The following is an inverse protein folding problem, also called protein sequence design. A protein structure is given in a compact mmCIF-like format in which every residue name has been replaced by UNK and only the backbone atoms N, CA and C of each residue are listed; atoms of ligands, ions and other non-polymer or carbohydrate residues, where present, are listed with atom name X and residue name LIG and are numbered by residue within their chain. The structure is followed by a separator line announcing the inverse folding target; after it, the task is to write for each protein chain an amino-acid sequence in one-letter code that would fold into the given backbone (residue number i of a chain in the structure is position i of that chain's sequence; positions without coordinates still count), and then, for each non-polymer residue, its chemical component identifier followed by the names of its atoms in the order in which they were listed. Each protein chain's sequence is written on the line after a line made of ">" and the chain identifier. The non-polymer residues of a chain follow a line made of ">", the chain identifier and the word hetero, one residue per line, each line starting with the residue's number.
data_IF_194059148347
#
_entry.id   IF_194059148347
#
_cell.length_a   1.000
_cell.length_b   1.000
_cell.length_c   1.000
_cell.angle_alpha   90.00
_cell.angle_beta   90.00
_cell.angle_gamma   90.00
#
_symmetry.space_group_name_H-M   'P 1'
#
loop_
_entity.id
_entity.type
_entity.pdbx_description
1 polymer ?
#
# COMPACT_ATOMS: atom_id res chain seq x y z
N UNK A 1 -1.85 -3.49 28.15
CA UNK A 1 -1.10 -4.28 26.63
C UNK A 1 -1.77 -4.54 26.11
N UNK A 2 -3.25 -5.82 26.15
CA UNK A 2 -3.81 -6.38 24.73
C UNK A 2 -4.48 -4.85 24.12
N UNK A 3 -5.01 -4.40 24.67
CA UNK A 3 -5.75 -3.58 24.39
C UNK A 3 -4.75 -2.38 23.39
N UNK A 4 -3.90 -1.56 23.75
CA UNK A 4 -2.74 -1.48 23.08
C UNK A 4 -2.85 -2.07 21.83
N UNK A 5 -2.25 -3.02 21.95
CA UNK A 5 -1.87 -3.67 20.48
C UNK A 5 -2.94 -4.21 20.02
N UNK A 6 -4.08 -4.74 20.09
CA UNK A 6 -5.26 -4.23 19.28
C UNK A 6 -5.37 -2.98 18.51
N UNK A 7 -5.17 -1.91 19.30
CA UNK A 7 -5.43 -0.58 18.89
C UNK A 7 -4.01 -0.34 17.83
N UNK A 8 -3.25 -0.43 17.98
CA UNK A 8 -2.00 0.04 17.01
C UNK A 8 -1.44 -0.99 15.97
N UNK A 9 -2.31 -2.43 16.25
CA UNK A 9 -2.12 -3.04 15.24
C UNK A 9 -3.35 -2.78 13.83
N UNK A 10 -4.76 -2.58 14.73
CA UNK A 10 -5.65 -1.64 13.47
C UNK A 10 -5.18 -0.41 12.87
N UNK A 11 -4.74 0.11 13.51
CA UNK A 11 -4.13 1.87 13.48
C UNK A 11 -3.49 1.52 11.94
N UNK A 12 -2.39 0.71 12.10
CA UNK A 12 -1.14 -0.18 11.10
C UNK A 12 -2.09 -0.43 9.93
N UNK A 13 -2.90 -1.37 10.31
CA UNK A 13 -3.35 -2.13 8.97
C UNK A 13 -4.30 -0.80 8.02
N UNK A 14 -5.33 -0.05 8.57
CA UNK A 14 -5.69 1.00 8.03
C UNK A 14 -5.06 2.02 7.62
N UNK A 15 -3.86 2.31 8.33
CA UNK A 15 -2.70 3.17 7.34
C UNK A 15 -2.22 2.86 6.05
N UNK A 16 -1.42 1.58 6.56
CA UNK A 16 -1.30 0.85 5.47
C UNK A 16 -2.18 0.78 4.14
N UNK A 17 -3.50 0.40 3.99
CA UNK A 17 -4.75 0.70 3.23
C UNK A 17 -4.37 2.09 2.72
N UNK A 18 -4.43 3.03 3.35
CA UNK A 18 -4.62 4.41 3.09
C UNK A 18 -3.71 4.74 2.27
N UNK A 19 -2.22 4.27 2.93
CA UNK A 19 -0.79 4.36 1.99
C UNK A 19 -0.83 3.82 0.47
N UNK A 20 -1.09 2.78 0.21
CA UNK A 20 -1.53 2.20 -1.18
C UNK A 20 -2.41 3.08 -1.59
N UNK A 21 -3.27 3.22 -0.80
CA UNK A 21 -4.38 4.07 -2.35
C UNK A 21 -3.64 5.62 -2.76
N UNK A 22 -2.85 6.42 -1.64
CA UNK A 22 -2.10 7.47 -2.12
C UNK A 22 -1.33 7.25 -3.54
N UNK A 23 -0.22 5.81 -2.99
CA UNK A 23 0.71 5.57 -4.01
C UNK A 23 0.08 5.57 -4.85
N UNK A 24 -0.81 4.78 -5.33
CA UNK A 24 -1.70 4.59 -6.79
C UNK A 24 -2.17 5.55 -7.18
N UNK A 25 -2.74 6.85 -6.59
CA UNK A 25 -3.18 8.25 -7.18
C UNK A 25 -2.30 8.95 -7.20
N UNK A 26 -0.78 8.65 -6.47
CA UNK A 26 0.41 9.46 -7.24
C UNK A 26 0.64 9.10 -8.60
N UNK A 27 0.51 7.53 -8.67
CA UNK A 27 1.06 6.97 -9.53
C UNK A 27 0.19 7.20 -11.11
N UNK A 28 -1.29 7.42 -11.05
CA UNK A 28 -2.53 7.79 -11.75
C UNK A 28 -1.98 9.14 -12.07
N UNK A 29 -1.42 10.01 -11.48
CA UNK A 29 -1.00 11.88 -11.51
C UNK A 29 -0.22 11.74 -12.20
N UNK A 30 1.19 11.26 -12.01
CA UNK A 30 2.33 11.20 -12.55
C UNK A 30 2.74 10.56 -14.14
N UNK A 31 2.09 9.41 -14.09
CA UNK A 31 1.22 9.00 -15.96
C UNK A 31 0.17 9.60 -16.41
N UNK A 32 -0.81 9.50 -16.32
CA UNK A 32 -2.25 10.41 -16.81
C UNK A 32 -1.44 11.87 -17.31
N UNK A 33 -0.87 12.30 -15.97
CA UNK A 33 -1.07 14.07 -16.19
C UNK A 33 0.42 14.65 -15.92
N UNK A 34 1.84 14.09 -16.77
CA UNK A 34 2.73 14.71 -16.61
C UNK A 34 3.34 16.04 -16.04
N UNK A 35 2.43 16.78 -17.43
CA UNK A 35 2.89 17.77 -17.35
C UNK A 35 2.29 18.94 -15.85
N UNK A 36 1.42 18.22 -15.26
CA UNK A 36 0.91 18.64 -13.93
C UNK A 36 1.25 18.05 -12.95
N UNK A 37 1.96 17.34 -13.16
CA UNK A 37 2.41 16.57 -11.89
C UNK A 37 3.29 17.37 -11.11
N UNK A 38 4.39 18.27 -11.73
CA UNK A 38 5.57 18.96 -10.99
C UNK A 38 4.46 20.05 -10.02
N UNK A 39 3.42 20.60 -10.38
CA UNK A 39 2.71 21.59 -9.59
C UNK A 39 1.38 21.24 -8.89
N UNK A 40 1.03 19.97 -8.76
CA UNK A 40 -0.11 19.41 -8.42
C UNK A 40 0.39 18.65 -7.12
N UNK A 41 1.32 17.86 -7.22
CA UNK A 41 2.30 17.38 -6.31
C UNK A 41 3.13 17.68 -5.76
N UNK A 42 3.33 17.79 -4.65
CA UNK A 42 4.57 19.02 -4.00
C UNK A 42 4.26 17.84 -2.62
N UNK A 43 5.72 18.14 -1.81
CA UNK A 43 6.22 17.42 -0.69
C UNK A 43 5.15 17.87 0.35
N UNK A 44 4.41 19.13 0.53
CA UNK A 44 4.22 19.42 1.76
C UNK A 44 2.61 19.07 1.77
N UNK A 45 2.17 18.70 0.26
CA UNK A 45 0.93 18.33 0.11
C UNK A 45 0.93 16.75 0.48
N UNK A 46 1.87 16.01 0.07
CA UNK A 46 1.62 14.72 0.47
C UNK A 46 2.50 13.86 1.68
N UNK A 47 3.19 15.00 2.75
CA UNK A 47 3.13 15.13 3.76
C UNK A 47 1.90 15.47 4.62
N UNK A 48 0.94 16.35 4.30
CA UNK A 48 -0.03 16.41 4.78
C UNK A 48 -1.47 15.01 4.55
N UNK A 49 -0.88 15.09 3.57
CA UNK A 49 -1.94 13.50 2.82
C UNK A 49 -2.09 12.43 3.67
N UNK A 50 -0.03 12.06 4.09
CA UNK A 50 0.01 11.02 5.12
C UNK A 50 -0.49 11.26 6.60
N UNK A 51 -0.21 12.75 6.97
CA UNK A 51 -0.81 12.80 8.03
C UNK A 51 -2.29 12.60 8.22
N UNK A 52 -3.00 13.33 7.23
CA UNK A 52 -4.30 13.14 7.80
C UNK A 52 -5.11 11.17 6.98
N UNK A 53 -4.16 10.67 6.73
CA UNK A 53 -4.48 9.79 6.79
C UNK A 53 -3.94 8.73 8.07
N UNK A 54 -3.10 9.25 8.72
CA UNK A 54 -2.71 8.56 9.93
C UNK A 54 -3.90 8.88 10.87
N UNK A 55 -4.15 10.46 10.92
CA UNK A 55 -5.06 10.75 11.95
C UNK A 55 -6.71 9.87 11.57
N UNK A 56 -7.17 10.40 10.35
CA UNK A 56 -7.87 9.26 9.95
C UNK A 56 -8.50 7.48 10.38
N UNK A 57 -7.02 7.09 10.50
CA UNK A 57 -6.83 5.92 10.82
C UNK A 57 -6.99 5.91 12.23
N UNK A 58 -6.38 6.59 13.15
CA UNK A 58 -6.48 6.75 14.27
C UNK A 58 -7.82 6.63 15.46
N UNK A 59 -8.32 7.82 14.43
CA UNK A 59 -10.08 8.32 14.72
C UNK A 59 -10.94 6.99 14.30
N UNK A 60 -11.27 6.14 13.24
CA UNK A 60 -11.78 5.54 12.71
C UNK A 60 -11.23 3.80 13.34
N UNK A 61 -10.16 3.80 13.80
CA UNK A 61 -10.23 2.77 14.67
C UNK A 61 -10.44 2.46 15.96
N UNK A 62 -10.34 4.23 16.67
CA UNK A 62 -10.43 4.18 18.18
C UNK A 62 -11.90 3.67 18.49
N UNK A 63 -13.10 3.94 17.44
CA UNK A 63 -14.14 3.88 17.15
C UNK A 63 -14.21 2.41 17.31
N UNK A 64 -13.41 1.44 16.14
CA UNK A 64 -13.07 0.50 16.27
C UNK A 64 -13.36 -0.38 17.13
N UNK A 65 -12.04 -0.18 17.99
CA UNK A 65 -11.58 -0.74 19.35
C UNK A 65 -12.56 -0.32 20.48
N UNK A 66 -13.07 0.51 20.38
CA UNK A 66 -14.03 1.19 21.81
C UNK A 66 -15.41 0.14 21.93
N UNK A 67 -15.76 -0.04 20.41
CA UNK A 67 -17.23 -0.61 20.45
C UNK A 67 -16.91 -2.31 20.57
N UNK A 68 -15.83 -2.90 20.81
CA UNK A 68 -15.24 -4.25 21.58
C UNK A 68 -16.33 -4.71 23.10
N UNK A 69 -17.62 -5.45 22.66
CA UNK A 69 -18.83 -5.53 23.22
C UNK A 69 -18.26 -6.33 24.92
N UNK A 70 -17.21 -7.16 24.28
CA UNK A 70 -16.50 -8.22 25.19
C UNK A 70 -15.44 -7.29 26.24
N UNK A 71 -15.25 -6.51 26.16
CA UNK A 71 -14.13 -5.54 27.38
C UNK A 71 -15.06 -6.05 28.74
N UNK A 72 -16.09 -5.87 28.82
CA UNK A 72 -16.72 -6.72 29.63
C UNK A 72 -16.56 -7.66 30.25
N UNK A 73 -16.57 -8.94 29.97
CA UNK A 73 -16.13 -10.60 29.94
C UNK A 73 -14.92 -11.11 30.37
N UNK A 74 -14.35 -11.25 31.18
CA UNK A 74 -12.91 -12.28 31.23
C UNK A 74 -12.75 -12.91 30.28
N UNK A 75 -11.97 -12.54 29.69
CA UNK A 75 -11.46 -13.96 28.72
C UNK A 75 -10.41 -14.56 29.60
N UNK A 76 -10.58 -16.02 29.54
CA UNK A 76 -9.45 -16.62 29.98
C UNK A 76 -7.64 -16.11 30.08
N UNK A 77 -7.30 -16.20 31.06
CA UNK A 77 -5.99 -15.59 31.40
C UNK A 77 -4.98 -15.75 30.04
N UNK A 78 -4.45 -14.67 29.62
CA UNK A 78 -3.34 -14.82 28.14
C UNK A 78 -4.08 -14.56 27.06
N UNK A 79 -5.42 -14.62 27.16
CA UNK A 79 -5.87 -14.48 25.19
C UNK A 79 -6.46 -12.65 24.87
N UNK A 80 -5.85 -12.74 24.20
CA UNK A 80 -6.02 -10.92 23.45
C UNK A 80 -6.72 -11.01 21.73
N UNK A 81 -7.96 -11.36 21.77
CA UNK A 81 -8.91 -11.69 20.66
C UNK A 81 -9.73 -10.37 20.49
N UNK A 82 -9.65 -10.04 18.92
CA UNK A 82 -10.32 -8.62 19.18
C UNK A 82 -11.56 -9.22 18.41
N UNK A 83 -12.69 -8.84 19.33
CA UNK A 83 -14.40 -9.13 19.13
C UNK A 83 -14.88 -7.92 18.75
N UNK A 84 -15.64 -7.96 17.30
CA UNK A 84 -16.05 -7.19 16.91
C UNK A 84 -17.97 -7.33 16.84
N UNK A 85 -18.79 -6.42 16.67
CA UNK A 85 -19.89 -6.70 16.34
C UNK A 85 -20.12 -7.05 15.04
N UNK A 86 -20.65 -8.10 14.51
CA UNK A 86 -21.17 -8.20 12.86
C UNK A 86 -21.27 -7.33 12.01
N UNK A 87 -21.93 -5.93 12.18
CA UNK A 87 -22.63 -4.94 11.48
C UNK A 87 -21.14 -3.91 11.59
N UNK A 88 -20.21 -4.20 12.54
CA UNK A 88 -19.13 -3.05 12.91
C UNK A 88 -18.43 -3.69 11.79
N UNK A 89 -17.81 -5.15 11.66
CA UNK A 89 -17.08 -6.15 11.34
C UNK A 89 -17.26 -6.07 9.52
N UNK A 90 -18.90 -5.96 9.54
CA UNK A 90 -19.01 -6.21 7.81
C UNK A 90 -18.98 -4.98 7.53
N UNK A 91 -19.10 -3.63 8.17
CA UNK A 91 -18.91 -2.46 7.48
C UNK A 91 -17.04 -2.02 7.10
N UNK A 92 -16.49 -2.99 8.46
CA UNK A 92 -14.71 -2.53 7.82
C UNK A 92 -14.90 -3.31 7.00
N UNK A 93 -15.16 -4.05 6.28
CA UNK A 93 -14.78 -5.20 5.31
C UNK A 93 -14.97 -4.07 4.04
N UNK A 94 -15.92 -3.54 4.27
CA UNK A 94 -16.51 -2.68 2.89
C UNK A 94 -15.32 -1.27 2.99
N UNK A 95 -14.87 -0.72 4.40
CA UNK A 95 -14.51 0.37 4.45
C UNK A 95 -12.78 0.35 4.43
N UNK A 96 -12.23 -0.87 4.81
CA UNK A 96 -11.23 -1.30 4.71
C UNK A 96 -10.52 -2.19 3.56
N UNK A 97 -11.24 -2.52 3.18
CA UNK A 97 -11.07 -3.75 2.00
C UNK A 97 -11.65 -3.55 0.45
N UNK A 98 -12.88 -3.37 0.45
CA UNK A 98 -13.43 -3.32 -0.78
C UNK A 98 -13.41 -2.02 -1.34
N UNK A 99 -14.09 -0.96 -0.73
CA UNK A 99 -13.91 0.32 -1.71
C UNK A 99 -12.77 0.81 -1.85
N UNK A 100 -11.00 0.68 -0.85
CA UNK A 100 -9.56 0.50 -1.32
C UNK A 100 -9.37 -0.06 -2.44
N UNK A 101 -9.69 -1.46 -2.46
CA UNK A 101 -8.82 -2.38 -3.60
C UNK A 101 -10.11 -1.94 -4.49
N UNK A 102 -11.16 -1.38 -4.74
CA UNK A 102 -11.74 -1.11 -5.87
C UNK A 102 -11.18 0.16 -6.26
N UNK A 103 -10.79 1.18 -5.73
CA UNK A 103 -10.16 2.22 -5.99
C UNK A 103 -8.86 1.85 -6.89
N UNK A 104 -8.00 1.17 -6.17
CA UNK A 104 -6.96 0.91 -6.44
C UNK A 104 -6.90 0.18 -7.77
N UNK A 105 -8.15 -0.59 -8.25
CA UNK A 105 -8.32 -1.25 -9.54
C UNK A 105 -8.53 -0.57 -10.53
N UNK A 106 -9.75 0.42 -10.19
CA UNK A 106 -9.87 1.25 -11.02
C UNK A 106 -8.61 2.12 -11.58
N UNK A 107 -7.98 2.74 -10.96
CA UNK A 107 -6.57 3.63 -10.76
C UNK A 107 -6.07 2.85 -12.03
N UNK A 108 -5.87 1.97 -11.09
CA UNK A 108 -4.25 0.95 -12.18
C UNK A 108 -5.12 0.29 -14.02
N UNK A 109 -6.21 0.30 -13.94
CA UNK A 109 -6.67 -0.18 -15.37
C UNK A 109 -6.72 1.71 -15.92
N UNK A 110 -7.13 2.63 -15.90
CA UNK A 110 -7.18 3.70 -16.08
C UNK A 110 -5.38 3.85 -16.80
N UNK A 111 -4.38 3.96 -15.80
CA UNK A 111 -3.32 4.15 -16.16
C UNK A 111 -2.76 3.10 -17.25
N UNK A 112 -3.13 1.57 -17.00
CA UNK A 112 -3.19 1.05 -18.25
C UNK A 112 -3.16 1.27 -19.75
N UNK A 113 -4.68 1.69 -19.65
CA UNK A 113 -5.34 2.07 -21.31
C UNK A 113 -4.70 3.66 -21.20
N UNK A 114 -4.12 4.12 -20.40
CA UNK A 114 -3.84 5.42 -21.27
C UNK A 114 -2.03 5.39 -21.13
N UNK A 115 -1.68 4.26 -20.81
CA UNK A 115 -0.26 3.61 -21.40
C UNK A 115 -0.02 3.09 -22.66
N UNK A 116 -1.07 2.08 -22.64
CA UNK A 116 -1.46 1.37 -23.99
C UNK A 116 -1.64 2.60 -25.00
N UNK A 117 -2.87 3.40 -24.93
CA UNK A 117 -3.09 4.47 -25.92
C UNK A 117 -1.90 5.15 -26.67
N UNK A 118 -1.01 5.50 -25.73
CA UNK A 118 0.10 6.62 -25.35
C UNK A 118 1.11 6.08 -26.66
N UNK A 119 1.47 4.34 -26.21
CA UNK A 119 2.03 3.67 -26.96
C UNK A 119 1.78 3.48 -28.52
N UNK A 120 0.46 3.59 -28.97
CA UNK A 120 0.19 3.17 -30.45
C UNK A 120 0.14 4.78 -30.91
N UNK A 121 -0.49 5.31 -30.26
CA UNK A 121 -0.43 6.94 -30.75
C UNK A 121 1.03 7.30 -31.28
N UNK A 122 2.21 6.65 -30.74
CA UNK A 122 3.81 7.18 -30.85
C UNK A 122 4.25 6.30 -31.99
N UNK A 123 3.39 5.26 -32.58
CA UNK A 123 4.02 4.41 -33.48
C UNK A 123 3.70 4.86 -34.97
N UNK A 124 2.99 5.96 -35.28
CA UNK A 124 2.79 7.07 -36.45
C UNK A 124 3.45 8.17 -36.98
N UNK A 125 4.11 9.06 -36.28
CA UNK A 125 5.63 9.48 -36.44
C UNK A 125 6.75 9.70 -36.02
N UNK A 126 7.68 9.19 -37.62
CA UNK A 126 8.87 8.84 -36.99
C UNK A 126 9.68 9.69 -38.66
N UNK A 127 10.47 10.56 -38.38
CA UNK A 127 11.92 10.48 -39.02
C UNK A 127 12.76 11.93 -38.41
N UNK A 128 12.32 13.00 -37.64
CA UNK A 128 13.08 14.01 -37.02
C UNK A 128 13.24 14.05 -35.74
N UNK A 129 12.50 13.20 -35.03
CA UNK A 129 12.23 13.61 -33.42
C UNK A 129 13.20 12.28 -32.72
N UNK A 130 13.92 11.44 -33.29
CA UNK A 130 14.50 10.50 -33.02
C UNK A 130 14.90 10.71 -31.42
N UNK A 131 15.73 11.50 -31.08
CA UNK A 131 16.46 11.72 -29.97
C UNK A 131 15.41 11.96 -28.57
N UNK A 132 14.67 13.30 -28.73
CA UNK A 132 13.66 13.56 -28.06
C UNK A 132 12.87 12.13 -27.43
N UNK A 133 12.50 11.53 -28.60
CA UNK A 133 11.82 10.34 -28.71
C UNK A 133 12.17 9.12 -28.09
N UNK A 134 13.78 9.09 -27.82
CA UNK A 134 14.32 8.27 -26.92
C UNK A 134 14.33 8.52 -25.25
N UNK A 135 14.54 9.69 -25.30
CA UNK A 135 14.18 10.13 -23.94
C UNK A 135 12.76 9.99 -23.60
N UNK A 136 11.78 10.25 -24.10
CA UNK A 136 10.40 10.42 -23.35
C UNK A 136 10.00 8.51 -23.89
N UNK A 137 10.72 7.76 -24.31
CA UNK A 137 10.19 6.32 -24.55
C UNK A 137 11.03 6.28 -23.09
N UNK A 138 12.40 6.09 -22.88
CA UNK A 138 13.01 5.80 -21.77
C UNK A 138 12.25 5.47 -20.24
N UNK A 139 11.76 7.15 -19.97
CA UNK A 139 11.38 7.78 -18.99
C UNK A 139 9.64 6.77 -19.02
N UNK A 140 9.41 6.89 -20.03
CA UNK A 140 7.87 6.12 -19.84
C UNK A 140 7.74 4.53 -19.62
N UNK A 141 8.43 3.81 -19.99
CA UNK A 141 8.90 2.57 -19.78
C UNK A 141 9.52 2.35 -18.61
N UNK A 142 10.65 3.28 -17.89
CA UNK A 142 10.57 3.11 -16.46
C UNK A 142 9.73 3.76 -15.70
N UNK A 143 8.30 4.55 -15.88
CA UNK A 143 7.63 4.20 -15.37
C UNK A 143 6.25 3.62 -15.22
N UNK A 144 6.25 2.55 -16.74
CA UNK A 144 5.24 1.59 -16.61
C UNK A 144 6.42 0.46 -16.13
N UNK A 145 7.15 0.45 -15.69
CA UNK A 145 7.97 -0.47 -14.82
C UNK A 145 7.77 -0.14 -13.16
N UNK A 146 7.42 1.07 -13.00
CA UNK A 146 7.31 1.23 -11.84
C UNK A 146 5.74 0.91 -11.55
N UNK A 147 4.84 1.13 -12.32
CA UNK A 147 3.24 0.89 -12.39
C UNK A 147 3.26 -0.52 -12.33
N UNK A 148 4.19 -1.53 -12.97
CA UNK A 148 3.95 -2.78 -12.92
C UNK A 148 4.52 -3.41 -11.64
N UNK A 149 5.43 -2.95 -10.78
CA UNK A 149 5.78 -3.48 -9.62
C UNK A 149 4.41 -2.78 -8.71
N UNK A 150 3.96 -1.90 -8.83
CA UNK A 150 2.65 -1.38 -7.49
C UNK A 150 1.98 -2.59 -8.09
N UNK A 151 1.21 -2.91 -9.23
CA UNK A 151 0.02 -3.72 -9.39
C UNK A 151 0.38 -5.19 -9.17
N UNK A 152 2.15 -5.45 -8.56
CA UNK A 152 2.55 -7.01 -7.55
C UNK A 152 2.13 -6.17 -6.03
N UNK A 153 2.65 -5.02 -5.73
CA UNK A 153 2.50 -4.93 -4.24
C UNK A 153 0.58 -4.96 -4.10
N UNK A 154 -0.13 -4.39 -4.97
CA UNK A 154 -1.81 -5.01 -4.40
C UNK A 154 -2.12 -6.36 -4.79
N UNK A 155 -1.83 -7.40 -5.33
CA UNK A 155 -1.91 -8.75 -5.55
C UNK A 155 -1.47 -9.48 -4.61
N UNK A 156 0.06 -8.42 -4.00
CA UNK A 156 0.29 -9.38 -2.31
C UNK A 156 -0.49 -9.25 -1.45
N UNK A 157 -1.23 -7.29 -1.26
CA UNK A 157 -1.79 -7.41 -0.24
C UNK A 157 -3.37 -7.66 -0.29
N UNK A 158 -3.73 -7.95 -1.22
CA UNK A 158 -5.26 -8.85 -1.79
C UNK A 158 -5.15 -10.37 -0.99
N UNK A 159 -3.60 -11.12 -1.45
CA UNK A 159 -3.63 -12.60 -0.95
C UNK A 159 -3.36 -12.69 0.40
N UNK A 160 -2.50 -11.47 1.00
CA UNK A 160 -2.47 -11.16 2.66
C UNK A 160 -3.78 -10.66 2.91
N UNK A 161 -4.88 -10.06 2.80
CA UNK A 161 -6.49 -9.42 3.45
C UNK A 161 -7.06 -11.09 2.97
N UNK A 162 -7.20 -11.15 1.99
CA UNK A 162 -8.68 -11.91 1.55
C UNK A 162 -8.92 -12.84 2.32
N UNK A 163 -8.24 -13.88 3.13
CA UNK A 163 -8.21 -14.50 3.57
C UNK A 163 -8.91 -14.45 5.14
N UNK A 164 -8.13 -12.62 5.76
CA UNK A 164 -8.90 -12.55 6.96
C UNK A 164 -10.19 -12.23 6.98
N UNK A 165 -10.45 -11.20 5.80
CA UNK A 165 -12.02 -10.82 5.69
C UNK A 165 -13.59 -12.29 5.35
N UNK A 166 -12.36 -12.94 4.58
CA UNK A 166 -13.64 -14.24 4.43
C UNK A 166 -13.54 -14.93 5.41
N UNK A 167 -13.05 -15.17 6.63
CA UNK A 167 -13.05 -15.50 7.61
C UNK A 167 -13.95 -14.52 9.01
N UNK A 168 -13.87 -13.64 8.84
CA UNK A 168 -14.81 -12.46 9.09
C UNK A 168 -16.02 -12.33 9.32
N UNK A 169 -16.34 -12.68 7.65
CA UNK A 169 -17.72 -12.86 7.21
C UNK A 169 -17.96 -14.69 7.27
N UNK A 170 -17.38 -15.25 7.46
CA UNK A 170 -18.18 -16.48 7.70
C UNK A 170 -18.35 -16.36 9.15
N UNK A 171 -19.57 -16.62 9.49
CA UNK A 171 -20.14 -17.17 10.90
C UNK A 171 -19.30 -18.30 11.97
N UNK A 172 -19.08 -18.08 12.98
CA UNK A 172 -18.40 -19.21 13.78
C UNK A 172 -18.26 -20.49 13.87
N UNK A 173 -18.91 -21.23 12.94
CA UNK A 173 -19.67 -22.64 12.57
C UNK A 173 -18.97 -23.36 11.84
N UNK A 174 -17.95 -22.76 11.23
CA UNK A 174 -16.87 -23.84 10.81
C UNK A 174 -14.98 -23.24 11.02
N UNK A 175 -15.05 -22.42 11.45
CA UNK A 175 -13.46 -22.04 11.36
C UNK A 175 -12.95 -22.63 12.66
N UNK A 176 -11.42 -23.82 12.91
CA UNK A 176 -10.92 -24.38 13.56
C UNK A 176 -10.49 -23.27 14.12
N UNK A 177 -9.39 -23.75 15.02
CA UNK A 177 -8.13 -22.63 15.94
C UNK A 177 -7.03 -22.27 14.81
N UNK A 178 -6.45 -23.39 14.33
CA UNK A 178 -5.94 -23.28 13.29
C UNK A 178 -5.85 -22.48 12.04
N UNK A 179 -7.53 -22.69 11.60
CA UNK A 179 -7.53 -21.94 10.00
C UNK A 179 -7.00 -20.42 10.68
N UNK A 180 -7.46 -20.34 12.05
CA UNK A 180 -7.57 -18.83 13.15
C UNK A 180 -6.07 -18.23 12.87
N UNK A 181 -5.24 -19.50 13.17
CA UNK A 181 -3.88 -19.32 13.34
C UNK A 181 -3.17 -19.07 12.00
N UNK A 182 -3.52 -19.37 11.43
CA UNK A 182 -2.71 -19.70 9.55
C UNK A 182 -3.36 -18.01 9.19
N UNK A 183 -4.83 -17.23 9.44
CA UNK A 183 -5.05 -16.47 8.71
C UNK A 183 -4.90 -15.34 9.66
N UNK A 184 -4.56 -15.56 10.53
CA UNK A 184 -3.96 -13.46 11.27
C UNK A 184 -2.14 -13.94 10.81
N UNK A 185 -1.32 -15.02 10.85
CA UNK A 185 -0.14 -15.14 10.24
C UNK A 185 -0.09 -14.35 8.90
N UNK A 186 -0.86 -15.19 7.69
CA UNK A 186 -1.05 -14.49 6.45
C UNK A 186 -1.38 -13.19 6.46
N UNK A 187 -2.12 -12.86 7.14
CA UNK A 187 -2.05 -11.39 7.59
C UNK A 187 -1.24 -10.43 8.16
N UNK A 188 -0.82 -11.17 8.97
CA UNK A 188 0.85 -10.53 9.74
C UNK A 188 2.14 -10.25 8.80
N UNK A 189 1.93 -11.70 7.88
CA UNK A 189 2.91 -11.52 6.77
C UNK A 189 2.84 -10.51 5.96
N UNK A 190 1.78 -9.45 5.51
CA UNK A 190 1.58 -8.39 4.80
C UNK A 190 2.36 -7.02 5.08
N UNK A 191 3.08 -7.08 6.36
CA UNK A 191 4.10 -6.08 7.26
C UNK A 191 5.39 -6.90 6.47
N UNK A 192 6.11 -7.54 6.58
CA UNK A 192 7.14 -8.38 6.18
C UNK A 192 7.24 -8.14 5.00
N UNK A 193 6.74 -8.27 3.81
CA UNK A 193 6.44 -8.44 2.11
C UNK A 193 7.06 -6.64 2.07
N UNK A 194 6.43 -5.91 2.73
CA UNK A 194 6.72 -4.28 2.40
C UNK A 194 8.26 -4.11 2.08
N UNK A 195 8.96 -4.48 3.05
CA UNK A 195 10.74 -4.28 2.83
C UNK A 195 11.16 -4.88 1.59
N UNK A 196 10.86 -6.32 1.31
CA UNK A 196 10.85 -6.91 0.48
C UNK A 196 10.64 -6.47 -0.84
N UNK A 197 9.27 -5.79 -1.13
CA UNK A 197 8.39 -5.11 -2.04
C UNK A 197 9.61 -4.02 -2.32
N UNK A 198 9.92 -4.03 -1.88
CA UNK A 198 10.92 -2.15 -1.92
C UNK A 198 11.83 -2.87 -2.46
N UNK A 199 12.51 -3.63 -1.76
CA UNK A 199 14.06 -4.17 -2.05
C UNK A 199 13.72 -4.81 -3.60
N UNK A 200 12.43 -5.74 -4.15
CA UNK A 200 13.19 -6.02 -5.14
C UNK A 200 12.66 -5.29 -6.14
N UNK A 201 11.62 -4.00 -5.89
CA UNK A 201 11.02 -3.99 -7.33
C UNK A 201 11.70 -2.02 -7.59
N UNK A 202 12.23 -1.51 -6.82
CA UNK A 202 12.77 -0.08 -6.65
C UNK A 202 14.19 -0.45 -6.68
N UNK A 203 14.78 -0.15 -7.85
CA UNK A 203 16.20 -0.06 -7.89
C UNK A 203 17.06 1.03 -7.14
N UNK A 204 16.27 2.17 -6.87
CA UNK A 204 16.74 3.35 -6.10
C UNK A 204 17.15 3.15 -4.60
N UNK A 205 15.94 1.59 -4.02
CA UNK A 205 16.29 1.59 -2.71
C UNK A 205 16.99 0.10 -2.59
N UNK A 206 17.29 -0.24 -3.56
CA UNK A 206 18.42 -1.13 -3.48
C UNK A 206 20.12 -0.42 -3.46
N UNK A 207 20.34 0.44 -4.52
CA UNK A 207 21.63 0.87 -3.79
C UNK A 207 21.33 1.77 -2.72
N UNK A 208 20.57 2.42 -2.02
CA UNK A 208 20.51 2.72 -0.98
C UNK A 208 20.54 1.93 0.26
N UNK A 209 20.25 0.78 0.16
CA UNK A 209 20.56 -0.26 0.84
C UNK A 209 21.93 -1.01 1.00
N UNK A 210 22.25 -0.77 0.16
CA UNK A 210 23.79 -1.73 -0.50
C UNK A 210 24.69 -0.37 0.44
N UNK A 211 24.33 0.53 -0.05
CA UNK A 211 25.39 2.21 0.55
C UNK A 211 25.35 2.41 1.95
N UNK A 212 23.57 1.65 3.00
CA UNK A 212 23.96 1.43 4.44
C UNK A 212 24.87 0.29 4.18
N UNK A 213 24.47 -0.65 3.96
CA UNK A 213 25.22 -2.35 4.58
C UNK A 213 26.63 -1.86 4.47
N UNK A 214 26.89 -1.33 3.49
CA UNK A 214 28.73 -1.19 2.76
C UNK A 214 29.04 0.07 3.63
N UNK A 215 28.31 0.67 4.84
CA UNK A 215 28.92 1.67 5.36
C UNK A 215 29.46 2.50 4.73
N UNK A 216 29.41 2.88 3.46
CA UNK A 216 29.91 4.05 2.54
C UNK A 216 29.31 5.23 3.10
N UNK A 217 28.14 5.18 3.87
CA UNK A 217 27.33 6.89 4.21
C UNK A 217 28.41 7.14 5.22
N UNK A 218 29.59 6.31 5.92
CA UNK A 218 30.31 6.98 6.49
C UNK A 218 31.31 7.33 6.18
N UNK A 219 31.79 7.38 4.74
CA UNK A 219 32.99 7.94 4.36
C UNK A 219 33.16 9.41 4.21
N UNK A 220 33.82 9.99 4.27
CA UNK A 220 34.16 12.03 4.25
C UNK A 220 33.30 11.57 2.63
N UNK A 221 32.47 12.91 2.61
CA UNK A 221 31.76 13.33 1.12
C UNK A 221 30.82 12.58 0.90
N UNK A 222 30.11 11.25 1.54
CA UNK A 222 29.23 10.69 1.35
C UNK A 222 27.93 11.59 0.97
N UNK A 223 28.04 12.87 1.31
CA UNK A 223 26.79 13.72 1.69
C UNK A 223 26.32 14.01 0.12
N UNK A 224 27.81 14.45 -0.77
CA UNK A 224 26.91 14.21 -2.07
C UNK A 224 26.90 13.51 -3.14
N UNK A 225 26.91 12.40 -2.71
CA UNK A 225 26.86 10.68 -3.19
C UNK A 225 25.36 10.83 -3.54
N UNK A 226 25.19 10.98 -5.22
CA UNK A 226 23.66 10.95 -5.89
C UNK A 226 23.53 9.56 -6.24
N UNK A 227 22.06 9.25 -5.14
CA UNK A 227 21.86 8.02 -5.62
C UNK A 227 20.30 7.99 -6.06
N UNK A 228 20.92 7.93 -7.61
CA UNK A 228 19.56 8.05 -8.84
C UNK A 228 20.00 6.61 -9.34
#
# INVERSE_FOLDING_TARGET
>A
MCSLYKFVSCVSVSASVGNMVLISVDRYVAICYPLHYPTRVTVRKVNLCIFLCWLCSGLYNSLYVTNDPFQKYIPCYGQCVLVVNYILGTADVFISFIIPVTLIILLYMKVFVVAVSQARAMRSHITAVTLQCSVTLTTKKSELKAARSLGILVVVFLTCFFPYYCVTLAEEILVNSSSVVFVVSVFSFNSFLNPVMYALFYSWFRKAVKLIVTLQILQPGSCEANVQ
#
